data_IF_274365943130
#
_entry.id   IF_274365943130
#
_cell.length_a   1.000
_cell.length_b   1.000
_cell.length_c   1.000
_cell.angle_alpha   90.00
_cell.angle_beta   90.00
_cell.angle_gamma   90.00
#
_symmetry.space_group_name_H-M   'P 1'
#
loop_
_entity.id
_entity.type
_entity.pdbx_description
1 polymer ?
#
# COMPACT_ATOMS: atom_id res chain seq x y z
N UNK A 1 -1.10 -14.73 5.44
CA UNK A 1 -1.01 -13.50 4.81
C UNK A 1 -1.35 -13.24 3.28
N UNK A 2 -2.15 -12.70 3.04
CA UNK A 2 -2.59 -12.35 2.25
C UNK A 2 -1.46 -11.74 0.93
N UNK A 3 -1.47 -12.06 -0.32
CA UNK A 3 -0.52 -11.32 -1.04
C UNK A 3 -0.58 -10.05 -1.46
N UNK A 4 0.02 -9.30 -0.59
CA UNK A 4 0.78 -7.87 -0.69
C UNK A 4 1.42 -7.27 -1.94
N UNK A 5 2.89 -7.27 -0.90
CA UNK A 5 3.89 -7.08 -1.85
C UNK A 5 4.22 -7.91 -2.53
N UNK A 6 4.28 -9.06 -2.14
CA UNK A 6 4.69 -10.28 -3.14
C UNK A 6 3.96 -11.48 -2.48
N UNK A 7 3.77 -12.51 -3.02
CA UNK A 7 2.73 -13.59 -2.03
C UNK A 7 3.71 -14.49 -1.38
N UNK A 8 4.72 -14.08 -0.69
CA UNK A 8 5.72 -14.15 0.45
C UNK A 8 5.64 -13.30 1.66
N UNK A 9 5.34 -12.21 1.27
CA UNK A 9 4.74 -11.50 2.87
C UNK A 9 4.70 -11.62 4.38
N UNK A 10 5.99 -11.56 5.35
CA UNK A 10 5.25 -11.84 6.63
C UNK A 10 5.05 -10.73 7.16
N UNK A 11 4.22 -10.69 8.73
CA UNK A 11 4.49 -9.48 9.47
C UNK A 11 4.55 -10.14 10.77
N UNK A 12 5.43 -9.88 11.77
CA UNK A 12 5.82 -10.25 13.02
C UNK A 12 5.41 -8.99 14.07
N UNK A 13 4.65 -10.11 14.86
CA UNK A 13 3.97 -8.60 16.41
C UNK A 13 5.28 -9.74 17.39
N UNK A 14 6.12 -8.46 17.97
CA UNK A 14 6.59 -8.74 19.42
C UNK A 14 5.70 -8.40 20.28
N UNK A 15 4.59 -9.46 20.57
CA UNK A 15 3.64 -8.92 21.69
C UNK A 15 3.66 -7.89 23.25
N UNK A 16 5.23 -8.53 23.66
CA UNK A 16 5.49 -8.27 24.92
C UNK A 16 6.19 -7.04 24.53
N UNK A 17 6.51 -6.27 23.82
CA UNK A 17 7.38 -5.06 23.43
C UNK A 17 6.30 -4.24 22.68
N UNK A 18 5.28 -4.60 22.26
CA UNK A 18 4.50 -3.69 21.34
C UNK A 18 4.86 -3.26 20.21
N UNK A 19 5.59 -4.14 19.98
CA UNK A 19 6.12 -3.65 18.62
C UNK A 19 5.64 -4.66 16.92
N UNK A 20 5.14 -4.05 16.05
CA UNK A 20 5.07 -4.80 14.77
C UNK A 20 5.85 -4.31 13.66
N UNK A 21 7.02 -5.71 12.78
CA UNK A 21 7.48 -5.22 11.69
C UNK A 21 6.64 -5.94 10.42
N UNK A 22 6.55 -5.06 9.86
CA UNK A 22 5.28 -5.09 8.39
C UNK A 22 6.33 -4.95 6.78
N UNK A 23 7.84 -5.15 7.67
CA UNK A 23 8.37 -5.40 5.98
C UNK A 23 8.16 -4.16 4.84
N UNK A 24 7.93 -4.89 3.68
CA UNK A 24 7.37 -4.22 2.18
C UNK A 24 6.00 -4.25 2.38
N UNK A 25 4.94 -4.33 2.74
CA UNK A 25 3.50 -4.51 2.65
C UNK A 25 3.68 -2.66 3.50
N UNK A 26 4.34 -1.89 4.30
CA UNK A 26 4.05 -0.88 4.62
C UNK A 26 5.39 0.43 4.08
N UNK A 27 5.15 1.16 3.28
CA UNK A 27 5.78 2.09 3.15
C UNK A 27 5.90 3.47 3.57
N UNK A 28 6.10 3.75 4.94
CA UNK A 28 5.41 4.88 5.51
C UNK A 28 6.23 6.51 4.93
N UNK A 29 4.94 6.95 4.24
CA UNK A 29 4.98 8.15 3.75
C UNK A 29 5.00 7.92 2.36
N UNK A 30 4.63 7.05 1.85
CA UNK A 30 4.87 6.55 0.07
C UNK A 30 4.03 5.66 -0.21
N UNK A 31 4.12 5.69 -1.47
CA UNK A 31 3.29 4.31 -2.21
C UNK A 31 4.10 3.33 -2.42
N UNK A 32 2.85 2.01 -1.83
CA UNK A 32 3.73 0.70 -1.64
C UNK A 32 4.09 0.12 -3.30
N UNK A 33 5.62 -0.66 -3.36
CA UNK A 33 5.80 -1.57 -4.20
C UNK A 33 5.32 -2.72 -4.18
N UNK A 34 4.06 -2.67 -5.35
CA UNK A 34 3.29 -3.88 -5.12
C UNK A 34 4.09 -4.92 -6.51
N UNK A 35 4.76 -5.83 -6.13
CA UNK A 35 5.34 -6.62 -6.94
C UNK A 35 4.51 -7.69 -7.92
N UNK A 36 3.80 -7.28 -8.57
CA UNK A 36 3.29 -8.10 -9.17
C UNK A 36 3.55 -9.52 -10.23
N UNK A 37 4.98 -9.17 -9.87
CA UNK A 37 5.81 -10.90 -11.16
C UNK A 37 6.13 -11.52 -9.67
N UNK A 38 5.52 -11.25 -8.73
CA UNK A 38 6.27 -12.30 -7.80
C UNK A 38 4.79 -12.29 -6.87
N UNK A 39 3.61 -12.28 -7.60
CA UNK A 39 2.30 -12.53 -6.61
C UNK A 39 1.56 -11.05 -6.48
N UNK A 40 2.33 -9.80 -6.23
CA UNK A 40 1.97 -9.11 -5.14
C UNK A 40 0.85 -8.45 -5.48
N UNK A 41 -0.34 -8.06 -4.83
CA UNK A 41 -1.48 -7.19 -5.14
C UNK A 41 -2.04 -6.03 -3.88
N UNK A 42 -2.65 -5.14 -5.01
CA UNK A 42 -2.48 -3.67 -4.04
C UNK A 42 -3.99 -4.22 -3.32
N UNK A 43 -4.58 -4.97 -3.39
CA UNK A 43 -5.75 -5.23 -2.65
C UNK A 43 -5.28 -5.94 -1.48
N UNK A 44 -4.52 -7.32 -1.51
CA UNK A 44 -3.51 -7.58 -0.43
C UNK A 44 -3.11 -6.58 0.71
N UNK A 45 -2.21 -5.90 0.36
CA UNK A 45 -1.36 -4.61 1.34
C UNK A 45 -3.11 -3.89 2.25
N UNK A 46 -4.24 -3.66 1.57
CA UNK A 46 -5.18 -3.16 1.92
C UNK A 46 -5.42 -4.19 2.83
N UNK A 47 -5.74 -5.01 2.44
CA UNK A 47 -6.55 -6.83 3.46
C UNK A 47 -4.97 -6.57 4.71
N UNK A 48 -4.04 -6.89 4.13
CA UNK A 48 -2.84 -6.72 5.55
C UNK A 48 -2.69 -5.41 6.21
N UNK A 49 -3.10 -4.50 6.05
CA UNK A 49 -2.84 -3.04 6.85
C UNK A 49 -4.20 -3.05 7.42
N UNK A 50 -5.64 -3.48 7.29
CA UNK A 50 -6.50 -3.89 7.68
C UNK A 50 -6.64 -4.43 9.20
N UNK A 51 -6.07 -6.03 8.86
CA UNK A 51 -5.43 -6.77 9.92
C UNK A 51 -4.76 -6.36 10.96
N UNK A 52 -3.77 -5.35 11.02
CA UNK A 52 -2.90 -4.68 11.40
C UNK A 52 -3.61 -3.71 12.38
N UNK A 53 -4.34 -3.01 11.84
CA UNK A 53 -4.93 -1.91 12.55
C UNK A 53 -6.02 -2.41 13.36
N UNK A 54 -7.00 -3.96 13.56
CA UNK A 54 -7.58 -4.48 13.92
C UNK A 54 -6.82 -4.64 15.23
N UNK A 55 -5.84 -5.04 15.09
CA UNK A 55 -4.46 -5.86 16.29
C UNK A 55 -3.94 -4.83 17.18
N UNK A 56 -3.60 -3.75 16.85
CA UNK A 56 -2.88 -2.69 17.51
C UNK A 56 -3.86 -1.95 18.19
N UNK A 57 -2.62 -0.88 18.76
CA UNK A 57 -3.18 0.30 20.08
C UNK A 57 -2.49 1.77 19.88
N UNK A 58 -3.04 2.59 20.14
CA UNK A 58 -2.08 4.20 19.57
C UNK A 58 -0.72 3.93 20.14
N UNK A 59 -0.23 3.52 21.06
CA UNK A 59 1.41 3.00 21.84
C UNK A 59 1.91 1.96 21.12
N UNK A 60 1.16 1.28 19.98
CA UNK A 60 2.54 0.26 19.23
C UNK A 60 2.79 0.93 18.33
N UNK A 61 4.31 0.37 18.16
CA UNK A 61 5.19 1.16 17.33
C UNK A 61 5.18 0.16 16.05
N UNK A 62 5.24 1.26 14.96
CA UNK A 62 5.34 -0.17 14.08
C UNK A 62 6.70 -0.01 12.86
N UNK A 63 7.40 -1.11 12.78
CA UNK A 63 8.35 -0.73 11.66
C UNK A 63 8.09 -1.08 10.52
N UNK A 64 8.26 -0.16 9.35
CA UNK A 64 7.92 -0.11 7.91
C UNK A 64 9.41 -0.81 7.36
N UNK A 65 9.13 -1.48 5.62
CA UNK A 65 10.08 -1.80 4.97
C UNK A 65 10.83 -0.07 4.56
N UNK A 66 10.11 0.31 4.55
CA UNK A 66 10.86 1.87 4.19
C UNK A 66 10.12 2.91 4.46
N UNK A 67 10.88 3.71 5.20
CA UNK A 67 10.92 5.27 6.11
C UNK A 67 10.59 4.92 7.47
N UNK A 68 10.15 6.34 8.11
CA UNK A 68 10.82 5.88 9.76
C UNK A 68 9.53 5.20 10.32
N UNK A 69 9.99 5.12 11.58
CA UNK A 69 9.03 3.99 12.41
C UNK A 69 7.71 5.08 12.60
N UNK A 70 7.16 4.07 13.07
CA UNK A 70 5.57 4.53 12.68
C UNK A 70 4.57 4.21 13.83
N UNK A 71 3.53 5.09 13.79
CA UNK A 71 2.10 4.66 14.54
C UNK A 71 1.07 4.01 14.03
N UNK A 72 0.00 4.12 14.64
CA UNK A 72 -1.34 3.47 14.02
C UNK A 72 -1.86 4.62 13.35
N UNK A 73 -1.58 6.17 13.83
CA UNK A 73 -2.36 6.75 12.82
C UNK A 73 -1.42 6.95 11.62
N UNK A 74 -0.16 7.27 11.50
CA UNK A 74 0.55 7.02 10.68
C UNK A 74 0.33 5.75 9.48
N UNK A 75 -0.11 4.35 10.04
CA UNK A 75 -0.56 3.32 9.28
C UNK A 75 -1.99 3.17 8.70
N UNK A 76 -2.82 4.18 9.38
CA UNK A 76 -4.40 4.40 9.40
C UNK A 76 -3.85 5.58 7.83
N UNK A 77 -3.07 6.40 7.95
CA UNK A 77 -3.23 7.34 6.47
C UNK A 77 -3.06 7.00 5.12
N UNK A 78 -1.44 5.70 5.63
CA UNK A 78 -0.94 4.82 4.27
C UNK A 78 -1.96 4.48 3.80
N UNK A 79 -3.18 3.39 4.75
CA UNK A 79 -4.07 2.49 4.29
C UNK A 79 -5.13 3.32 3.04
N UNK A 80 -5.62 4.65 3.84
CA UNK A 80 -6.42 5.67 3.21
C UNK A 80 -6.13 5.85 1.94
N UNK A 81 -4.93 6.63 1.84
CA UNK A 81 -3.98 6.62 0.39
C UNK A 81 -4.01 5.64 -0.54
N UNK A 82 -3.91 4.48 -0.25
CA UNK A 82 -3.46 3.29 -0.66
C UNK A 82 -4.80 2.86 -1.28
N UNK A 83 -6.20 2.50 -0.40
CA UNK A 83 -7.33 2.63 -0.84
C UNK A 83 -7.96 3.46 -1.80
N UNK A 84 -7.95 5.08 -1.57
CA UNK A 84 -8.00 6.08 -2.36
C UNK A 84 -7.70 5.85 -3.85
N UNK A 85 -6.34 5.34 -3.41
CA UNK A 85 -5.96 5.18 -5.67
C UNK A 85 -6.21 4.07 -5.76
N UNK A 86 -6.69 2.79 -5.21
CA UNK A 86 -6.95 1.78 -5.74
C UNK A 86 -8.56 1.98 -6.24
N UNK A 87 -9.31 2.48 -5.74
CA UNK A 87 -10.79 2.50 -5.51
C UNK A 87 -11.17 3.39 -7.14
N UNK A 88 -10.35 4.58 -7.21
CA UNK A 88 -9.97 5.42 -8.54
C UNK A 88 -9.38 4.62 -9.33
N UNK A 89 -8.57 3.52 -9.71
CA UNK A 89 -8.05 2.61 -10.70
C UNK A 89 -8.92 1.79 -11.42
N UNK A 90 -9.46 1.29 -9.84
CA UNK A 90 -10.53 0.10 -10.16
C UNK A 90 -11.74 0.27 -10.94
N UNK A 91 -12.14 1.91 -10.34
CA UNK A 91 -13.54 2.25 -11.53
C UNK A 91 -12.86 2.32 -12.68
N UNK A 92 -11.94 2.85 -12.91
CA UNK A 92 -11.40 3.08 -14.36
C UNK A 92 -11.87 2.31 -15.11
N UNK A 93 -10.90 1.25 -14.68
CA UNK A 93 -10.65 -0.42 -15.36
C UNK A 93 -11.90 -1.59 -15.40
N UNK A 94 -12.61 -1.15 -14.65
CA UNK A 94 -14.32 -1.83 -14.54
C UNK A 94 -15.06 -0.94 -15.66
N UNK A 95 -14.64 0.28 -15.88
CA UNK A 95 -15.23 0.92 -17.43
C UNK A 95 -14.69 0.65 -18.58
N UNK A 96 -13.73 0.24 -18.52
CA UNK A 96 -12.38 -0.78 -20.23
C UNK A 96 -11.70 0.28 -20.23
N UNK A 97 -11.41 0.88 -18.94
CA UNK A 97 -9.91 1.95 -19.63
C UNK A 97 -8.92 1.53 -19.36
N UNK A 98 -7.86 1.37 -20.28
CA UNK A 98 -7.05 0.68 -20.54
C UNK A 98 -5.67 1.11 -19.47
N UNK A 99 -4.93 0.20 -19.12
CA UNK A 99 -3.51 0.48 -18.51
C UNK A 99 -2.90 1.81 -18.74
N UNK A 100 -2.23 2.56 -20.06
CA UNK A 100 -2.22 3.38 -20.32
C UNK A 100 -2.74 4.91 -20.25
N UNK A 101 -4.09 4.52 -20.85
CA UNK A 101 -5.04 5.20 -20.38
C UNK A 101 -5.07 6.00 -18.75
N UNK A 102 -5.13 5.14 -17.96
CA UNK A 102 -5.53 5.14 -16.70
C UNK A 102 -3.78 5.51 -16.21
N UNK A 103 -2.63 5.40 -16.57
CA UNK A 103 -1.43 6.06 -15.74
C UNK A 103 -1.89 7.58 -16.60
N UNK A 104 -2.24 7.84 -17.94
CA UNK A 104 -1.90 9.09 -18.22
C UNK A 104 -2.97 10.05 -17.67
N UNK A 105 -4.17 9.60 -17.14
CA UNK A 105 -5.17 10.11 -16.51
C UNK A 105 -4.65 10.76 -15.19
N UNK A 106 -3.43 10.36 -14.66
CA UNK A 106 -3.45 10.63 -13.25
C UNK A 106 -4.36 10.66 -12.70
N UNK A 107 -4.90 9.68 -12.11
CA UNK A 107 -5.85 9.17 -10.45
C UNK A 107 -5.42 9.65 -9.38
N UNK A 108 -3.79 9.74 -9.10
CA UNK A 108 -2.89 9.88 -8.09
C UNK A 108 -2.67 11.62 -7.86
N UNK A 109 -2.82 11.98 -8.88
CA UNK A 109 -1.98 13.44 -8.95
C UNK A 109 -2.16 14.39 -7.77
N UNK A 110 -3.30 14.87 -7.18
CA UNK A 110 -3.83 15.25 -5.42
C UNK A 110 -2.77 14.40 -4.51
N UNK A 111 -2.37 13.06 -4.70
CA UNK A 111 -1.69 12.49 -3.71
C UNK A 111 0.21 13.12 -3.73
N UNK A 112 0.36 13.06 -5.27
CA UNK A 112 1.74 12.64 -5.47
C UNK A 112 2.40 13.83 -5.21
N UNK A 113 2.04 14.89 -4.86
CA UNK A 113 2.92 15.53 -4.23
C UNK A 113 3.46 15.14 -2.78
N UNK A 114 2.85 14.73 -2.04
CA UNK A 114 2.75 14.09 -0.38
C UNK A 114 3.60 12.52 -0.26
N UNK A 115 2.98 11.93 -1.59
CA UNK A 115 3.24 10.00 -1.12
C UNK A 115 4.12 9.79 -2.43
N UNK A 116 4.30 10.62 -3.37
CA UNK A 116 5.00 9.95 -4.59
C UNK A 116 6.28 10.60 -5.05
N UNK A 117 7.05 10.90 -4.05
CA UNK A 117 8.60 11.71 -3.63
C UNK A 117 9.49 10.56 -3.39
N UNK A 118 8.92 9.31 -2.89
CA UNK A 118 10.14 8.64 -2.86
C UNK A 118 10.35 7.52 -3.43
N UNK A 119 10.50 6.12 -2.96
CA UNK A 119 11.00 5.34 -4.40
C UNK A 119 10.12 5.01 -5.29
N UNK A 120 8.68 4.79 -4.76
CA UNK A 120 8.10 4.44 -5.87
C UNK A 120 6.72 6.00 -6.26
N UNK A 121 6.79 5.86 -7.75
CA UNK A 121 6.71 7.43 -7.97
C UNK A 121 4.63 7.38 -8.39
N UNK A 122 3.47 8.09 -8.33
CA UNK A 122 2.70 7.84 -8.83
C UNK A 122 2.20 7.38 -9.89
N UNK A 123 2.88 7.85 -11.05
CA UNK A 123 3.05 6.85 -12.31
C UNK A 123 2.85 4.98 -12.27
N UNK A 124 4.06 4.61 -11.88
CA UNK A 124 4.58 3.79 -11.95
C UNK A 124 3.44 2.64 -10.33
N UNK A 125 3.46 3.44 -9.81
CA UNK A 125 2.53 3.22 -8.64
C UNK A 125 0.74 2.82 -9.31
N UNK A 126 0.26 3.97 -9.87
CA UNK A 126 -0.83 3.25 -10.87
C UNK A 126 -0.72 2.13 -11.65
N UNK A 127 0.30 2.03 -12.55
CA UNK A 127 0.13 0.86 -13.33
C UNK A 127 0.50 -0.40 -13.04
N UNK A 128 1.24 -0.49 -11.48
CA UNK A 128 1.22 -1.91 -10.88
C UNK A 128 0.19 -1.97 -10.27
N UNK A 129 -0.27 -1.21 -9.66
CA UNK A 129 -2.06 -1.20 -8.62
C UNK A 129 -3.25 -1.93 -10.06
N UNK A 130 -3.42 -1.43 -11.31
CA UNK A 130 -3.94 -1.38 -12.74
C UNK A 130 -3.94 -3.42 -12.76
N UNK A 131 -2.38 -3.17 -13.01
CA UNK A 131 -2.01 -4.85 -13.20
C UNK A 131 -2.34 -5.95 -12.27
N UNK A 132 -2.14 -5.28 -11.03
CA UNK A 132 -2.16 -6.44 -9.83
C UNK A 132 -4.31 -6.46 -9.99
N UNK A 133 -4.91 -5.50 -9.98
CA UNK A 133 -6.07 -5.86 -9.93
C UNK A 133 -7.20 -6.50 -10.72
N UNK A 134 -8.36 -7.08 -10.41
CA UNK A 134 -9.01 -8.63 -10.89
C UNK A 134 -9.63 -8.09 -11.76
#
# INVERSE_FOLDING_TARGET
MPPAHTDGDSIVHFVKADVVHMGDVFFNGGYPFVDTSSGGRVDGVIEAVDRVLAGIGEGTRIIPGHGPLARKADLQAYRDVVKAARDRIAKRKAEGTTRDEVVAAKPTADLDAKWGTGFMKGDSFVGLAYDSLK
#
